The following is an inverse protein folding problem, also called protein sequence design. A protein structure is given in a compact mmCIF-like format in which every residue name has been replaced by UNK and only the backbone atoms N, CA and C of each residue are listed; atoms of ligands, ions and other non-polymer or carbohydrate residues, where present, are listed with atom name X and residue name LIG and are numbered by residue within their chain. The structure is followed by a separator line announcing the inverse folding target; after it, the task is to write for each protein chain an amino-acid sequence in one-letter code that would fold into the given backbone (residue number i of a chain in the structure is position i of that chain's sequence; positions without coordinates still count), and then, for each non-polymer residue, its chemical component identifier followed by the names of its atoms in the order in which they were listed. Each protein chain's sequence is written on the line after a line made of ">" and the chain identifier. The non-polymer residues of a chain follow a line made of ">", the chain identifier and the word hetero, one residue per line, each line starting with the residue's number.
data_IF_398984011079
#
_entry.id   IF_398984011079
#
_cell.length_a   1.000
_cell.length_b   1.000
_cell.length_c   1.000
_cell.angle_alpha   90.00
_cell.angle_beta   90.00
_cell.angle_gamma   90.00
#
_symmetry.space_group_name_H-M   'P 1'
#
loop_
_entity.id
_entity.type
_entity.pdbx_description
1 polymer ?
#
# COMPACT_ATOMS: atom_id res chain seq x y z
N UNK A 1 -12.47 21.81 3.70
CA UNK A 1 -12.17 21.72 5.23
C UNK A 1 -10.58 21.39 5.20
N UNK A 2 -9.30 22.07 5.68
CA UNK A 2 -8.16 21.24 5.83
C UNK A 2 -8.48 20.72 7.07
N UNK A 3 -8.31 19.44 6.91
CA UNK A 3 -7.93 18.44 8.28
C UNK A 3 -6.63 17.72 8.32
N UNK A 4 -6.04 17.76 10.11
CA UNK A 4 -4.82 17.90 10.53
C UNK A 4 -5.03 16.53 10.95
N UNK A 5 -4.27 15.37 10.91
CA UNK A 5 -4.39 14.45 12.19
C UNK A 5 -2.88 13.68 12.35
N UNK A 6 -2.39 13.40 13.51
CA UNK A 6 -1.63 12.98 13.80
C UNK A 6 -1.14 11.55 13.88
N UNK A 7 -0.13 10.72 13.84
CA UNK A 7 -0.01 9.33 13.75
C UNK A 7 -0.22 8.49 15.33
N UNK A 8 0.32 9.55 16.27
CA UNK A 8 0.79 9.49 18.02
C UNK A 8 0.35 10.51 18.26
N UNK A 9 0.19 10.82 19.38
CA UNK A 9 0.38 12.18 20.23
C UNK A 9 1.70 12.65 20.35
N UNK A 10 2.12 13.86 19.35
CA UNK A 10 3.20 14.58 19.48
C UNK A 10 4.32 13.42 18.19
N UNK A 11 3.88 12.73 17.26
CA UNK A 11 4.63 12.13 16.61
C UNK A 11 4.32 12.43 15.01
N UNK A 12 4.21 11.81 13.71
CA UNK A 12 4.18 12.34 12.80
C UNK A 12 2.63 13.08 12.21
N UNK A 13 2.76 14.55 11.82
CA UNK A 13 1.74 14.92 11.42
C UNK A 13 0.94 14.90 10.20
N UNK A 14 -0.13 14.95 9.64
CA UNK A 14 -0.66 14.69 8.00
C UNK A 14 -1.46 15.66 7.99
N UNK A 15 -1.60 15.75 7.09
CA UNK A 15 -3.04 16.85 6.34
C UNK A 15 -3.87 15.72 5.25
N UNK A 16 -5.04 15.64 5.48
CA UNK A 16 -5.82 15.15 4.45
C UNK A 16 -6.88 15.90 4.01
N UNK A 17 -7.46 15.71 2.98
CA UNK A 17 -8.93 16.48 1.95
C UNK A 17 -9.49 15.23 1.71
N UNK A 18 -11.24 15.36 2.47
CA UNK A 18 -12.29 14.32 2.00
C UNK A 18 -12.44 13.92 0.61
N UNK A 19 -12.36 15.16 0.00
CA UNK A 19 -12.16 14.86 -1.80
C UNK A 19 -11.14 14.22 -2.68
N UNK A 20 -9.85 14.17 -1.69
CA UNK A 20 -7.99 13.65 -2.40
C UNK A 20 -8.21 12.52 -2.09
N UNK A 21 -8.20 12.39 -0.89
CA UNK A 21 -8.28 11.04 -0.26
C UNK A 21 -7.82 11.32 1.02
N UNK A 22 -8.83 9.95 1.76
CA UNK A 22 -8.93 9.61 3.34
C UNK A 22 -8.24 8.83 3.73
N UNK A 23 -7.41 9.20 4.88
CA UNK A 23 -6.80 7.91 5.79
C UNK A 23 -7.71 6.57 5.54
N UNK A 24 -7.13 5.80 5.40
CA UNK A 24 -7.80 4.01 5.31
C UNK A 24 -6.97 3.03 6.55
N UNK A 25 -7.88 2.11 6.86
CA UNK A 25 -7.31 1.16 8.35
C UNK A 25 -6.36 0.28 7.07
N UNK A 26 -6.99 -0.05 5.69
CA UNK A 26 -5.66 -1.02 4.65
C UNK A 26 -4.59 0.10 4.95
N UNK A 27 -4.32 1.11 4.73
CA UNK A 27 -2.92 1.61 4.28
C UNK A 27 -1.88 1.57 5.74
N UNK A 28 -3.06 1.42 7.17
CA UNK A 28 -2.27 1.24 8.49
C UNK A 28 -1.44 -0.22 8.72
N UNK A 29 -2.46 -1.17 8.43
CA UNK A 29 -2.19 -2.09 8.17
C UNK A 29 -1.53 -3.10 7.01
N UNK A 30 -1.50 -2.26 5.97
CA UNK A 30 0.07 -2.56 5.08
C UNK A 30 1.44 -1.51 5.34
N UNK A 31 1.20 -0.52 5.73
CA UNK A 31 2.10 -0.22 6.68
C UNK A 31 2.86 -1.03 7.97
N UNK A 32 2.02 -1.80 8.90
CA UNK A 32 2.65 -2.62 9.66
C UNK A 32 3.31 -4.23 9.37
N UNK A 33 2.33 -4.22 8.25
CA UNK A 33 2.96 -5.78 7.64
C UNK A 33 3.82 -5.43 6.69
N UNK A 34 4.11 -4.46 6.12
CA UNK A 34 5.39 -4.32 5.76
C UNK A 34 7.21 -4.04 6.69
N UNK A 35 7.47 -5.25 6.44
CA UNK A 35 8.73 -5.22 7.32
C UNK A 35 9.71 -4.30 6.21
N UNK A 36 10.65 -3.40 7.04
CA UNK A 36 11.81 -2.24 6.44
C UNK A 36 12.85 -2.41 6.81
N UNK A 37 14.09 -2.24 6.82
CA UNK A 37 15.25 -2.17 6.67
C UNK A 37 16.24 -1.30 6.71
N UNK A 38 16.95 -0.85 8.19
CA UNK A 38 17.91 0.47 7.51
C UNK A 38 18.53 0.75 6.20
N UNK A 39 18.07 1.92 6.05
CA UNK A 39 18.67 2.62 4.48
C UNK A 39 18.19 1.79 3.14
N UNK A 40 17.41 1.27 3.72
CA UNK A 40 16.19 1.00 2.43
C UNK A 40 15.48 2.09 1.87
N UNK A 41 15.87 1.72 0.08
CA UNK A 41 15.13 2.90 -1.10
C UNK A 41 13.69 1.79 -1.27
N UNK A 42 12.62 3.11 -0.73
CA UNK A 42 11.35 2.56 -0.87
C UNK A 42 10.74 3.12 -1.87
N UNK A 43 9.45 2.45 -2.57
CA UNK A 43 9.23 3.64 -3.76
C UNK A 43 7.37 3.48 -3.10
N UNK A 44 6.85 4.24 -3.13
CA UNK A 44 5.24 3.85 -2.67
C UNK A 44 4.46 3.96 -3.92
N UNK A 45 3.47 3.50 -4.53
CA UNK A 45 3.25 3.03 -5.77
C UNK A 45 1.65 3.69 -5.78
N UNK A 46 1.12 4.81 -6.04
CA UNK A 46 -0.06 5.51 -6.43
C UNK A 46 -0.34 5.76 -4.88
N UNK A 47 0.60 6.63 -3.95
CA UNK A 47 0.98 7.01 -2.85
C UNK A 47 -0.21 7.88 -2.10
N UNK A 48 -0.92 8.75 -2.80
CA UNK A 48 -1.79 9.55 -2.16
C UNK A 48 -1.07 10.93 -1.98
N UNK A 49 -1.50 10.89 -0.39
CA UNK A 49 -1.40 11.70 0.33
C UNK A 49 0.44 11.69 1.15
N UNK A 50 0.86 10.63 0.47
CA UNK A 50 1.89 9.88 1.22
C UNK A 50 2.12 9.28 2.62
N UNK A 51 1.10 8.73 2.94
CA UNK A 51 0.92 8.23 4.10
C UNK A 51 1.54 7.10 4.88
N UNK A 52 1.05 6.34 4.00
CA UNK A 52 2.38 4.79 4.05
C UNK A 52 3.81 5.28 4.37
N UNK A 53 4.02 6.30 2.85
CA UNK A 53 5.72 6.55 3.49
C UNK A 53 6.12 6.69 4.77
N UNK A 54 4.80 7.85 5.46
CA UNK A 54 4.61 8.25 6.76
C UNK A 54 4.98 7.30 7.85
N UNK A 55 4.35 6.32 7.60
CA UNK A 55 3.82 4.94 8.43
C UNK A 55 5.39 4.09 8.46
N UNK A 56 5.71 4.02 7.41
CA UNK A 56 7.12 3.01 7.40
C UNK A 56 8.17 3.83 8.02
N UNK A 57 8.28 5.27 7.80
CA UNK A 57 9.39 6.05 8.69
C UNK A 57 9.09 6.04 10.38
N UNK A 58 7.66 6.01 11.01
CA UNK A 58 7.71 5.80 12.24
C UNK A 58 8.07 4.46 12.86
N UNK A 59 8.23 3.75 11.94
CA UNK A 59 8.56 2.60 12.33
C UNK A 59 10.45 2.17 11.87
N UNK A 60 11.04 2.68 10.81
CA UNK A 60 12.31 3.08 10.79
C UNK A 60 12.52 4.24 9.83
N UNK A 61 13.55 4.92 11.07
CA UNK A 61 13.80 6.58 10.43
C UNK A 61 14.91 6.59 9.41
N UNK A 62 15.71 5.88 8.76
CA UNK A 62 16.62 6.04 8.18
C UNK A 62 16.02 5.22 6.55
N UNK A 63 14.80 5.10 6.28
CA UNK A 63 14.61 4.81 5.34
C UNK A 63 14.65 5.97 3.82
N UNK A 64 14.67 5.98 2.78
CA UNK A 64 14.36 6.80 1.61
C UNK A 64 12.81 6.26 0.52
N UNK A 65 12.15 7.16 0.87
CA UNK A 65 10.73 7.61 0.31
C UNK A 65 10.89 7.63 -0.85
N UNK A 66 10.23 7.51 -2.22
CA UNK A 66 9.84 7.98 -3.24
C UNK A 66 8.35 7.75 -3.67
N UNK A 67 7.76 8.82 -3.21
CA UNK A 67 6.06 8.49 -3.32
C UNK A 67 5.69 8.76 -4.73
N UNK A 68 5.16 8.29 -5.73
CA UNK A 68 4.45 8.24 -7.03
C UNK A 68 3.24 7.79 -7.28
N UNK A 69 2.38 9.13 -7.26
CA UNK A 69 1.11 9.05 -7.83
C UNK A 69 0.87 10.03 -9.27
N UNK A 70 -0.20 9.86 -9.75
CA UNK A 70 -0.50 10.56 -11.04
C UNK A 70 -1.24 11.87 -10.52
N UNK A 71 -1.72 12.35 -9.76
CA UNK A 71 -2.39 13.28 -9.14
C UNK A 71 -1.71 14.14 -8.20
N UNK A 72 -2.05 15.43 -8.93
CA UNK A 72 -1.23 16.73 -8.67
C UNK A 72 -1.48 17.00 -7.23
N UNK A 73 -2.70 17.23 -6.67
CA UNK A 73 -3.28 17.53 -5.27
C UNK A 73 -2.88 16.65 -4.50
N UNK A 74 -2.79 15.59 -4.44
CA UNK A 74 -2.14 14.16 -3.76
C UNK A 74 -0.46 14.23 -3.58
N UNK A 75 -0.04 14.67 -4.72
CA UNK A 75 1.56 15.21 -4.55
C UNK A 75 1.80 16.46 -3.94
N UNK A 76 0.72 17.27 -3.90
CA UNK A 76 1.09 18.27 -3.17
C UNK A 76 0.77 18.34 -1.89
N UNK A 77 -0.08 17.59 -1.17
CA UNK A 77 -0.48 16.74 -0.20
C UNK A 77 0.75 16.51 0.56
N UNK A 78 1.17 15.41 -0.19
CA UNK A 78 2.48 14.42 0.47
C UNK A 78 3.71 15.26 0.77
N UNK A 79 3.45 16.41 -0.15
CA UNK A 79 5.27 17.08 -0.31
C UNK A 79 4.81 18.21 1.12
N UNK A 80 3.82 18.52 1.74
CA UNK A 80 3.33 19.19 2.37
C UNK A 80 3.85 18.34 3.81
N UNK A 81 3.29 17.07 3.56
CA UNK A 81 3.44 16.12 4.88
C UNK A 81 4.49 15.89 5.35
N UNK A 82 5.94 15.85 4.12
CA UNK A 82 7.01 15.59 4.28
C UNK A 82 7.46 16.59 4.85
N UNK A 83 7.14 17.87 4.59
CA UNK A 83 8.05 18.75 5.05
C UNK A 83 7.73 19.12 6.71
N UNK A 84 6.10 19.17 7.25
CA UNK A 84 5.75 19.39 8.02
C UNK A 84 6.22 18.66 9.18
N UNK A 85 6.94 17.92 8.92
CA UNK A 85 7.87 16.65 9.91
C UNK A 85 9.36 16.75 9.70
N UNK A 86 9.44 17.70 8.66
CA UNK A 86 11.46 17.68 8.26
C UNK A 86 11.83 16.32 7.54
N UNK A 87 11.08 15.62 6.86
CA UNK A 87 11.26 14.78 6.14
C UNK A 87 11.76 14.96 4.79
N UNK A 88 12.09 16.33 4.31
CA UNK A 88 12.66 16.45 2.55
C UNK A 88 13.62 15.75 2.26
N UNK A 89 14.61 15.36 3.15
CA UNK A 89 15.63 14.82 3.07
C UNK A 89 15.36 13.51 2.76
N UNK A 90 14.59 12.66 2.99
CA UNK A 90 13.92 11.27 3.13
C UNK A 90 13.14 11.14 2.28
N UNK A 91 11.60 11.51 1.74
CA UNK A 91 10.98 11.62 0.78
C UNK A 91 11.07 12.71 0.06
N UNK A 92 11.02 11.87 -1.05
CA UNK A 92 10.82 12.76 -2.66
C UNK A 92 9.70 12.27 -3.22
N UNK A 93 8.84 13.26 -3.80
CA UNK A 93 7.53 13.33 -4.81
C UNK A 93 7.69 13.33 -5.88
N UNK A 94 6.70 12.28 -6.49
CA UNK A 94 7.44 12.61 -8.41
C UNK A 94 5.69 12.04 -8.89
N UNK A 95 5.22 12.89 -9.29
CA UNK A 95 4.32 12.77 -9.96
C UNK A 95 4.24 12.27 -11.37
N UNK A 96 4.12 11.29 -11.75
CA UNK A 96 4.32 10.51 -12.83
C UNK A 96 2.97 9.18 -12.81
N UNK A 97 2.59 9.08 -14.45
CA UNK A 97 1.50 7.85 -14.99
C UNK A 97 2.56 6.82 -14.60
N UNK A 98 2.12 5.90 -13.60
CA UNK A 98 2.98 4.58 -13.81
C UNK A 98 2.67 3.60 -14.85
N UNK A 99 2.27 3.80 -15.54
CA UNK A 99 2.35 3.53 -17.44
C UNK A 99 3.30 4.03 -18.31
N UNK A 100 3.52 4.89 -18.00
CA UNK A 100 4.84 5.41 -18.57
C UNK A 100 6.20 5.29 -17.67
N UNK A 101 6.77 4.45 -18.35
CA UNK A 101 8.51 4.59 -17.97
C UNK A 101 9.31 5.15 -18.18
N UNK A 102 8.94 6.09 -19.06
CA UNK A 102 9.92 7.13 -19.08
C UNK A 102 10.14 8.43 -17.95
N UNK A 103 8.71 8.79 -17.58
CA UNK A 103 8.48 8.77 -16.12
C UNK A 103 9.00 8.20 -14.79
N UNK A 104 9.17 7.54 -15.15
CA UNK A 104 9.95 6.63 -13.79
C UNK A 104 10.93 6.70 -13.09
N UNK A 105 11.43 6.39 -11.86
CA UNK A 105 12.75 6.13 -11.60
C UNK A 105 13.81 5.20 -12.28
N UNK A 106 14.62 5.05 -12.40
CA UNK A 106 15.76 4.42 -13.40
C UNK A 106 15.23 2.72 -12.89
N UNK A 107 15.46 1.76 -13.67
CA UNK A 107 14.90 0.18 -13.69
C UNK A 107 15.87 -0.21 -12.31
N UNK A 108 15.19 -1.00 -11.21
CA UNK A 108 16.10 -1.73 -10.58
C UNK A 108 16.65 -0.82 -8.92
N UNK A 109 16.48 0.71 -9.52
CA UNK A 109 16.76 1.25 -8.10
C UNK A 109 15.88 1.11 -6.58
N UNK A 110 15.02 0.37 -6.50
CA UNK A 110 14.36 0.34 -5.27
C UNK A 110 14.68 -1.30 -4.65
N UNK A 111 14.74 -1.24 -3.28
CA UNK A 111 15.33 -2.75 -2.54
C UNK A 111 13.07 -3.22 -2.60
N UNK A 112 12.52 -2.03 -1.95
CA UNK A 112 10.86 -1.95 -1.44
C UNK A 112 10.08 -1.22 -2.48
N UNK A 113 9.28 -1.74 -2.91
CA UNK A 113 7.83 -1.38 -3.41
C UNK A 113 6.77 -1.03 -2.61
N UNK A 114 5.83 -0.63 -2.50
CA UNK A 114 4.50 -0.75 -1.84
C UNK A 114 3.31 0.03 -2.36
N UNK A 115 2.16 -0.98 -2.74
CA UNK A 115 1.05 -0.01 -2.98
C UNK A 115 -0.80 -0.53 -1.89
N UNK A 116 -0.63 0.48 -1.82
CA UNK A 116 -2.88 0.05 -1.55
C UNK A 116 -3.22 0.97 -2.73
N UNK A 117 -3.53 0.14 -3.38
CA UNK A 117 -4.28 0.67 -4.99
C UNK A 117 -5.82 0.80 -4.36
N UNK A 118 -6.50 1.84 -5.05
CA UNK A 118 -7.88 2.08 -5.09
C UNK A 118 -8.73 0.42 -5.59
N UNK A 119 -9.61 0.15 -4.63
CA UNK A 119 -10.50 -0.99 -5.10
C UNK A 119 -11.16 -0.91 -5.89
N UNK A 120 -11.75 -0.80 -6.96
CA UNK A 120 -12.91 -0.60 -7.68
C UNK A 120 -13.80 -1.55 -6.76
N UNK A 121 -14.91 -1.49 -6.72
CA UNK A 121 -15.91 -2.24 -6.14
C UNK A 121 -16.89 -3.04 -7.11
N UNK A 122 -16.57 -3.96 -7.21
CA UNK A 122 -17.96 -4.67 -7.76
C UNK A 122 -19.27 -3.73 -8.09
N UNK A 123 -19.07 -3.10 -8.83
CA UNK A 123 -20.85 -2.55 -8.71
C UNK A 123 -21.96 -3.51 -8.48
N UNK A 124 -22.19 -2.81 -6.80
CA UNK A 124 -23.53 -2.86 -6.35
C UNK A 124 -24.37 -1.87 -6.79
N UNK A 125 -24.89 -1.99 -8.22
CA UNK A 125 -26.04 -1.26 -9.03
C UNK A 125 -26.80 -2.07 -10.41
N UNK A 126 -27.65 -1.74 -10.40
CA UNK A 126 -28.07 -2.49 -11.73
C UNK A 126 -27.14 -2.49 -12.59
N UNK A 127 -26.70 -2.95 -13.05
CA UNK A 127 -25.19 -2.71 -14.32
C UNK A 127 -25.78 -3.43 -15.73
N UNK A 128 -26.61 -2.59 -16.53
CA UNK A 128 -27.63 -3.73 -17.59
C UNK A 128 -26.30 -4.34 -18.43
N UNK A 129 -26.75 -5.42 -18.35
CA UNK A 129 -26.18 -6.95 -19.66
C UNK A 129 -24.67 -6.31 -20.05
N UNK A 130 -23.69 -6.57 -19.81
CA UNK A 130 -23.00 -6.00 -21.25
C UNK A 130 -21.44 -5.18 -20.16
N UNK A 131 -21.65 -4.83 -19.21
CA UNK A 131 -20.81 -3.66 -18.20
C UNK A 131 -19.94 -4.06 -17.18
N UNK A 132 -20.83 -5.42 -16.82
CA UNK A 132 -19.67 -6.34 -15.90
C UNK A 132 -18.46 -6.85 -16.36
N UNK A 133 -18.36 -7.21 -17.82
CA UNK A 133 -17.23 -7.51 -18.05
C UNK A 133 -16.16 -6.43 -18.37
N UNK A 134 -16.54 -4.94 -18.91
CA UNK A 134 -15.49 -4.19 -18.67
C UNK A 134 -14.86 -3.78 -17.72
N UNK A 135 -15.62 -3.36 -16.44
CA UNK A 135 -15.19 -3.03 -15.41
C UNK A 135 -14.20 -4.22 -14.29
N UNK A 136 -14.30 -5.24 -14.62
CA UNK A 136 -13.73 -5.82 -14.57
C UNK A 136 -12.43 -6.55 -15.18
N UNK A 137 -12.35 -6.26 -16.30
CA UNK A 137 -11.61 -5.73 -17.51
C UNK A 137 -10.38 -4.48 -17.30
N UNK A 138 -11.11 -3.48 -16.77
CA UNK A 138 -10.19 -2.49 -16.91
C UNK A 138 -9.29 -2.29 -15.31
N UNK A 139 -10.12 -2.93 -14.03
CA UNK A 139 -9.33 -3.17 -12.46
C UNK A 139 -8.57 -4.40 -12.80
N UNK A 140 -8.64 -5.19 -13.75
CA UNK A 140 -7.54 -5.95 -13.76
C UNK A 140 -5.93 -5.39 -14.56
N UNK A 141 -6.49 -4.74 -15.26
CA UNK A 141 -5.60 -4.10 -16.43
C UNK A 141 -4.88 -3.06 -15.41
N UNK A 142 -5.48 -2.10 -14.73
CA UNK A 142 -4.88 -1.27 -13.70
C UNK A 142 -3.94 -2.27 -12.66
N UNK A 143 -4.30 -3.42 -11.98
CA UNK A 143 -3.24 -4.33 -11.22
C UNK A 143 -2.63 -4.74 -12.27
N UNK A 144 -2.64 -5.30 -13.44
CA UNK A 144 -0.93 -5.71 -14.00
C UNK A 144 -0.42 -4.99 -14.15
N UNK A 145 -1.04 -2.99 -14.90
CA UNK A 145 0.38 -1.76 -14.86
C UNK A 145 0.99 -1.63 -13.41
N UNK A 146 0.15 -2.14 -12.29
CA UNK A 146 0.68 -1.86 -11.34
C UNK A 146 1.71 -2.67 -11.03
N UNK A 147 1.51 -4.08 -11.39
CA UNK A 147 2.72 -5.18 -11.41
C UNK A 147 3.75 -5.02 -12.00
N UNK A 148 3.60 -4.27 -13.23
CA UNK A 148 4.45 -4.15 -14.27
C UNK A 148 5.39 -3.18 -13.82
N UNK A 149 4.84 -1.79 -12.79
CA UNK A 149 5.17 -0.37 -12.58
C UNK A 149 6.46 -1.35 -11.24
N UNK A 150 5.77 -1.90 -10.64
CA UNK A 150 6.49 -2.42 -9.40
C UNK A 150 7.86 -3.52 -9.57
N UNK A 151 7.50 -4.39 -10.59
CA UNK A 151 8.40 -4.93 -11.48
C UNK A 151 9.52 -4.38 -12.06
N UNK A 152 9.47 -3.31 -12.30
CA UNK A 152 10.26 -2.36 -13.31
C UNK A 152 11.33 -1.86 -12.29
N UNK A 153 10.90 -1.27 -11.20
CA UNK A 153 11.45 -0.34 -10.22
C UNK A 153 12.22 -0.89 -9.48
N UNK A 154 11.68 -2.40 -9.08
CA UNK A 154 12.32 -3.56 -7.87
C UNK A 154 14.15 -3.96 -8.24
N UNK A 155 14.59 -3.81 -7.90
CA UNK A 155 15.86 -4.81 -8.03
C UNK A 155 15.89 -6.19 -7.99
N UNK A 156 16.76 -7.53 -8.86
CA UNK A 156 16.47 -8.83 -8.22
C UNK A 156 16.07 -8.85 -6.74
N UNK A 157 15.73 -9.63 -6.12
CA UNK A 157 15.14 -9.72 -5.00
C UNK A 157 14.77 -8.78 -3.87
N UNK A 158 14.44 -7.88 -4.38
CA UNK A 158 13.46 -6.84 -3.99
C UNK A 158 12.43 -6.77 -3.41
N UNK A 159 11.48 -6.33 -2.88
CA UNK A 159 9.90 -7.00 -2.39
C UNK A 159 8.84 -6.18 -3.09
N UNK A 160 8.03 -6.71 -2.99
CA UNK A 160 6.67 -5.87 -3.30
C UNK A 160 5.55 -6.13 -2.32
N UNK A 161 4.91 -5.07 -1.42
CA UNK A 161 4.01 -5.41 -0.50
C UNK A 161 2.91 -4.48 -1.12
N UNK A 162 1.40 -5.06 -0.76
CA UNK A 162 0.34 -4.57 -0.88
C UNK A 162 -0.61 -5.09 -0.25
N UNK A 163 -1.83 -4.36 -0.05
CA UNK A 163 -2.87 -4.48 0.62
C UNK A 163 -3.93 -4.63 -0.40
N UNK A 164 -4.95 -5.79 -0.57
CA UNK A 164 -6.29 -5.96 -1.72
C UNK A 164 -6.90 -6.67 -1.37
N UNK A 165 -8.27 -6.56 -1.40
CA UNK A 165 -9.68 -7.46 -1.70
C UNK A 165 -9.22 -9.12 -1.37
N UNK A 166 -9.92 -9.79 -0.41
CA UNK A 166 -9.26 -11.08 -0.13
C UNK A 166 -10.06 -12.03 -1.27
N UNK A 167 -11.31 -11.71 -1.69
CA UNK A 167 -11.81 -12.20 -2.71
C UNK A 167 -10.83 -12.39 -4.27
N UNK A 168 -10.00 -11.58 -4.69
CA UNK A 168 -8.83 -11.38 -5.59
C UNK A 168 -7.71 -12.46 -5.69
N UNK A 169 -7.77 -12.73 -4.26
CA UNK A 169 -6.28 -13.70 -3.83
C UNK A 169 -5.70 -14.43 -4.99
N UNK A 170 -6.61 -14.91 -5.74
CA UNK A 170 -6.24 -16.20 -6.70
C UNK A 170 -6.06 -15.67 -7.91
N UNK A 171 -6.71 -13.58 -8.57
CA UNK A 171 -6.38 -13.25 -9.66
C UNK A 171 -5.04 -12.66 -9.13
N UNK A 172 -5.08 -12.03 -8.08
CA UNK A 172 -3.81 -11.74 -7.26
C UNK A 172 -2.06 -12.36 -7.42
N UNK A 173 -1.89 -13.35 -7.17
CA UNK A 173 -1.14 -14.48 -7.41
C UNK A 173 -0.72 -15.09 -8.80
N UNK A 174 -1.96 -14.95 -9.58
CA UNK A 174 -1.38 -15.06 -10.98
C UNK A 174 -1.20 -13.82 -11.80
N UNK A 175 -1.42 -12.59 -11.76
CA UNK A 175 -0.70 -11.58 -11.89
C UNK A 175 0.98 -11.06 -11.66
N UNK A 176 0.69 -11.20 -10.00
CA UNK A 176 1.93 -10.98 -9.76
C UNK A 176 3.03 -12.25 -9.91
N UNK A 177 2.64 -13.44 -10.53
CA UNK A 177 3.83 -14.73 -10.87
C UNK A 177 4.07 -14.18 -12.44
N UNK A 178 3.13 -13.54 -12.74
CA UNK A 178 3.13 -13.20 -14.34
C UNK A 178 4.25 -12.19 -14.73
N UNK A 179 4.41 -11.17 -13.70
CA UNK A 179 5.44 -9.89 -13.77
C UNK A 179 6.60 -10.62 -12.85
N UNK A 180 6.53 -12.32 -12.42
CA UNK A 180 8.41 -12.45 -11.81
C UNK A 180 8.14 -11.66 -10.03
N UNK A 181 6.90 -11.48 -9.65
CA UNK A 181 6.78 -11.26 -8.47
C UNK A 181 6.28 -12.09 -7.56
N UNK A 182 7.38 -13.45 -7.36
CA UNK A 182 6.72 -14.45 -6.10
C UNK A 182 6.40 -13.91 -4.74
N UNK A 183 5.09 -14.14 -4.53
CA UNK A 183 4.37 -14.16 -3.45
C UNK A 183 5.26 -15.37 -2.49
N UNK A 184 5.52 -14.61 -1.20
CA UNK A 184 6.20 -15.22 -0.43
C UNK A 184 5.59 -15.28 1.03
N UNK A 185 4.60 -13.85 1.40
CA UNK A 185 4.00 -14.59 2.44
C UNK A 185 2.21 -13.36 2.37
N UNK A 186 1.61 -14.48 2.93
CA UNK A 186 0.03 -13.98 2.91
C UNK A 186 -0.14 -14.16 4.38
N UNK A 187 -0.83 -12.81 4.70
CA UNK A 187 -1.56 -12.42 6.05
C UNK A 187 -3.30 -12.18 5.64
N UNK A 188 -4.27 -12.64 5.73
CA UNK A 188 -5.56 -12.49 5.52
C UNK A 188 -5.91 -11.12 6.68
N UNK A 189 -6.90 -10.74 6.63
CA UNK A 189 -7.47 -9.73 7.50
C UNK A 189 -9.10 -9.84 7.82
N UNK A 190 -9.33 -10.18 8.58
CA UNK A 190 -10.69 -10.26 9.18
C UNK A 190 -11.52 -9.33 10.28
N UNK A 191 -12.75 -9.15 10.24
CA UNK A 191 -13.14 -8.66 11.56
C UNK A 191 -12.60 -8.99 12.99
N UNK A 192 -13.40 -10.26 12.97
CA UNK A 192 -13.34 -11.37 13.71
C UNK A 192 -12.69 -13.09 13.43
N UNK A 193 -12.86 -13.58 14.21
CA UNK A 193 -12.50 -15.16 14.25
C UNK A 193 -13.57 -15.81 13.87
N UNK A 194 -15.01 -15.20 13.68
CA UNK A 194 -15.70 -16.14 12.91
C UNK A 194 -15.93 -15.22 11.40
N UNK A 195 -15.74 -14.00 11.03
CA UNK A 195 -16.58 -13.68 10.08
C UNK A 195 -15.05 -13.98 8.58
N UNK A 196 -15.40 -13.65 7.64
CA UNK A 196 -14.60 -14.13 6.62
C UNK A 196 -13.81 -12.95 6.22
N UNK A 197 -12.01 -13.53 5.51
CA UNK A 197 -11.99 -12.12 5.21
C UNK A 197 -12.18 -11.51 3.99
N UNK A 198 -11.65 -9.99 4.80
CA UNK A 198 -11.74 -9.05 3.84
C UNK A 198 -11.07 -8.20 3.08
N UNK A 199 -9.63 -8.55 3.39
CA UNK A 199 -8.51 -8.04 2.74
C UNK A 199 -7.84 -9.42 2.92
N UNK A 200 -6.44 -9.05 2.09
CA UNK A 200 -5.24 -9.99 1.64
C UNK A 200 -4.44 -8.36 1.49
N UNK A 201 -2.86 -9.38 2.66
CA UNK A 201 -1.58 -8.81 2.84
C UNK A 201 -0.85 -9.32 2.46
N UNK A 202 -0.24 -9.37 1.18
CA UNK A 202 0.85 -9.85 0.31
C UNK A 202 2.30 -9.23 0.40
N UNK A 203 3.36 -10.10 0.31
CA UNK A 203 4.43 -9.71 0.20
C UNK A 203 5.38 -10.54 -0.81
N UNK A 204 5.72 -10.30 -1.89
CA UNK A 204 6.28 -10.72 -3.05
C UNK A 204 7.70 -10.48 -2.85
N UNK A 205 8.28 -11.29 -4.15
CA UNK A 205 9.83 -11.28 -4.10
C UNK A 205 10.16 -11.00 -5.76
N UNK A 206 10.77 -9.97 -6.11
CA UNK A 206 11.23 -10.00 -7.75
C UNK A 206 12.21 -11.15 -7.52
N UNK A 207 11.86 -11.98 -9.06
CA UNK A 207 12.47 -13.16 -9.49
C UNK A 207 13.04 -14.31 -7.88
N UNK A 208 11.89 -14.24 -7.00
CA UNK A 208 12.28 -15.18 -5.87
C UNK A 208 11.71 -16.46 -6.71
N UNK A 209 12.23 -17.35 -6.03
CA UNK A 209 11.58 -19.15 -5.81
C UNK A 209 10.38 -19.22 -5.31
N UNK A 210 9.85 -20.00 -5.88
CA UNK A 210 8.57 -20.60 -5.17
C UNK A 210 8.41 -20.52 -3.78
N UNK A 211 7.53 -21.13 -2.91
CA UNK A 211 7.16 -21.20 -1.70
C UNK A 211 6.60 -19.64 -0.91
N UNK A 212 5.56 -20.14 -0.16
CA UNK A 212 4.55 -19.38 0.32
C UNK A 212 4.06 -19.36 1.72
N UNK A 213 4.80 -18.51 2.67
CA UNK A 213 4.31 -18.53 4.13
C UNK A 213 3.05 -17.99 4.27
N UNK A 214 1.83 -18.59 4.80
CA UNK A 214 0.37 -17.77 5.46
C UNK A 214 0.48 -17.92 6.97
N UNK A 215 0.44 -16.04 7.16
CA UNK A 215 0.30 -16.51 8.43
C UNK A 215 -1.08 -16.58 8.54
N UNK A 216 -1.11 -16.61 10.88
CA UNK A 216 -2.35 -16.66 11.38
C UNK A 216 -2.93 -15.32 10.79
N UNK A 217 -4.14 -14.83 10.18
CA UNK A 217 -5.13 -13.95 9.96
C UNK A 217 -4.87 -12.43 11.03
N UNK A 218 -4.37 -11.24 10.78
CA UNK A 218 -5.06 -10.15 11.58
C UNK A 218 -6.57 -9.89 11.66
N UNK A 219 -6.48 -9.79 13.25
CA UNK A 219 -8.47 -10.09 13.92
C UNK A 219 -8.14 -8.32 14.19
N UNK A 220 -9.18 -7.53 13.78
CA UNK A 220 -9.16 -6.42 13.81
C UNK A 220 -10.04 -6.27 14.97
N UNK A 221 -10.86 -7.12 15.30
CA UNK A 221 -11.82 -7.18 17.01
C UNK A 221 -11.41 -8.29 17.83
N UNK A 222 -11.58 -8.19 18.86
CA UNK A 222 -11.40 -8.87 19.83
C UNK A 222 -12.02 -8.84 21.29
N UNK A 223 -12.90 -9.88 21.91
CA UNK A 223 -13.11 -9.92 23.27
C UNK A 223 -14.38 -8.40 23.32
N UNK A 224 -15.12 -8.33 22.27
CA UNK A 224 -16.36 -7.28 21.88
C UNK A 224 -15.40 -5.62 21.87
N UNK A 225 -14.35 -5.82 21.33
CA UNK A 225 -13.16 -4.29 21.46
C UNK A 225 -12.63 -4.35 20.11
N UNK A 226 -11.55 -3.52 19.77
CA UNK A 226 -10.40 -3.60 19.03
C UNK A 226 -9.51 -4.67 19.46
N UNK A 227 -8.93 -5.29 18.57
CA UNK A 227 -8.08 -6.34 19.26
C UNK A 227 -6.28 -5.56 19.41
N UNK A 228 -5.68 -6.07 20.38
CA UNK A 228 -4.69 -5.66 20.63
C UNK A 228 -2.96 -5.30 19.88
N UNK A 229 -3.40 -5.80 18.81
CA UNK A 229 -3.25 -5.68 17.32
C UNK A 229 -2.95 -4.56 16.81
N UNK A 230 -4.71 -4.65 16.38
CA UNK A 230 -5.00 -3.39 15.57
C UNK A 230 -4.83 -1.81 16.90
N UNK A 231 -5.29 -2.10 17.56
CA UNK A 231 -4.20 -1.10 18.47
C UNK A 231 -2.81 -0.58 18.45
N UNK A 232 -2.41 -1.26 18.53
CA UNK A 232 -0.72 -1.25 18.38
C UNK A 232 -0.27 -0.85 17.59
N UNK A 233 -0.97 -0.80 15.81
CA UNK A 233 -0.62 -0.95 14.36
C UNK A 233 -1.26 0.69 14.43
N UNK A 234 -2.23 1.22 14.93
CA UNK A 234 -2.56 3.15 15.01
C UNK A 234 -1.89 3.38 16.34
N UNK A 235 -0.94 2.72 16.82
CA UNK A 235 -0.34 3.53 18.04
C UNK A 235 -0.40 4.08 18.88
N UNK A 236 -1.98 3.42 19.38
CA UNK A 236 -2.75 3.58 20.43
C UNK A 236 -2.19 3.43 21.80
N UNK A 237 -1.36 2.42 21.81
CA UNK A 237 -0.54 2.69 23.24
C UNK A 237 1.02 2.99 23.39
N UNK A 238 1.17 3.83 21.90
CA UNK A 238 2.27 5.17 22.35
C UNK A 238 1.94 6.24 23.28
N UNK A 239 1.73 6.57 24.81
CA UNK A 239 0.79 7.39 25.26
C UNK A 239 1.62 7.98 26.66
#
# INVERSE_FOLDING_TARGET
>A
MELWDELWPGGFRFRFDDNVFKPSTDTFLLGDFTEVRRGERVCDLGAGIGLLGLLLLARQQELHITNIDIDSAACALAEENAAVNGLEDRVAVLRADLRDRTALPKAGSFDLCVANPPYFPPHTGRVAEGSRGTARSETACAFDQLCAAAAYLLRSGGRFCLVHRAERTAELMDVLRRHRLEPKVLRFVQKDAQTPPRLVLLSCRRHGGAGLAVHTPLLLQADGGESGELRRIYFKDRG
#
